data_IF_093151753360
#
_entry.id   IF_093151753360
#
_cell.length_a   1.000
_cell.length_b   1.000
_cell.length_c   1.000
_cell.angle_alpha   90.00
_cell.angle_beta   90.00
_cell.angle_gamma   90.00
#
_symmetry.space_group_name_H-M   'P 1'
#
loop_
_entity.id
_entity.type
_entity.pdbx_description
1 polymer ?
#
# COMPACT_ATOMS: atom_id res chain seq x y z
N UNK A 1 13.32 56.13 -3.80
CA UNK A 1 13.96 55.09 -4.99
C UNK A 1 12.59 55.12 -5.36
N UNK A 2 12.13 55.43 -6.42
CA UNK A 2 10.74 55.38 -7.52
C UNK A 2 10.23 53.91 -7.97
N UNK A 3 9.39 53.04 -8.19
CA UNK A 3 9.20 52.10 -8.97
C UNK A 3 9.82 51.46 -10.02
N UNK A 4 10.12 52.31 -11.21
CA UNK A 4 11.17 52.24 -12.31
C UNK A 4 12.33 52.18 -11.94
N UNK A 5 12.78 53.18 -10.78
CA UNK A 5 14.36 52.89 -10.52
C UNK A 5 14.62 51.49 -9.63
N UNK A 6 13.69 51.33 -9.03
CA UNK A 6 14.00 49.93 -8.45
C UNK A 6 13.88 48.67 -9.20
N UNK A 7 12.72 48.60 -10.12
CA UNK A 7 12.99 47.64 -10.90
C UNK A 7 13.88 47.74 -11.95
N UNK A 8 14.33 48.83 -12.48
CA UNK A 8 15.58 48.80 -13.39
C UNK A 8 17.22 48.13 -12.63
N UNK A 9 17.37 48.46 -11.72
CA UNK A 9 18.09 47.84 -11.14
C UNK A 9 18.04 46.56 -10.85
N UNK A 10 17.21 46.06 -10.16
CA UNK A 10 16.82 44.59 -10.02
C UNK A 10 16.94 44.18 -11.33
N UNK A 11 16.21 44.80 -12.43
CA UNK A 11 16.74 43.91 -13.66
C UNK A 11 17.99 44.08 -14.21
N UNK A 12 18.99 44.95 -13.96
CA UNK A 12 19.91 45.09 -14.42
C UNK A 12 21.36 44.10 -13.99
N UNK A 13 20.83 43.98 -12.49
CA UNK A 13 21.78 42.74 -11.49
C UNK A 13 21.28 41.38 -11.92
N UNK A 14 19.91 41.72 -12.12
CA UNK A 14 19.28 39.87 -12.52
C UNK A 14 19.77 39.32 -14.15
N UNK A 15 19.85 40.20 -15.21
CA UNK A 15 20.95 39.84 -16.32
C UNK A 15 22.22 40.01 -16.12
N UNK A 16 22.76 40.72 -15.35
CA UNK A 16 24.31 40.78 -15.62
C UNK A 16 24.73 39.21 -14.62
N UNK A 17 23.88 38.90 -13.73
CA UNK A 17 24.29 37.48 -13.88
C UNK A 17 23.21 35.87 -13.83
N UNK A 18 23.05 36.38 -15.15
CA UNK A 18 22.66 35.64 -16.01
C UNK A 18 21.24 34.16 -15.57
N UNK A 19 20.01 34.87 -14.65
CA UNK A 19 19.77 34.26 -14.06
C UNK A 19 18.35 34.44 -15.36
N UNK A 20 18.13 32.78 -15.31
CA UNK A 20 16.50 32.00 -16.49
C UNK A 20 15.32 32.30 -16.16
N UNK A 21 15.29 33.11 -15.06
CA UNK A 21 13.69 33.17 -14.68
C UNK A 21 13.58 34.67 -14.22
N UNK A 22 14.81 35.97 -14.74
CA UNK A 22 14.55 37.19 -14.03
C UNK A 22 13.53 38.14 -14.47
N UNK A 23 12.62 37.42 -15.86
CA UNK A 23 11.48 37.79 -16.30
C UNK A 23 10.21 37.96 -15.44
N UNK A 24 10.19 36.60 -14.77
CA UNK A 24 9.46 35.96 -14.17
C UNK A 24 9.23 36.41 -13.05
N UNK A 25 10.52 36.88 -12.47
CA UNK A 25 10.90 37.54 -10.92
C UNK A 25 10.52 39.43 -11.15
N UNK A 26 10.68 39.62 -12.21
CA UNK A 26 10.48 41.22 -12.24
C UNK A 26 8.90 41.39 -12.41
N UNK A 27 8.46 40.31 -13.15
CA UNK A 27 6.46 40.89 -13.00
C UNK A 27 6.03 40.19 -11.90
N UNK A 28 6.54 39.53 -10.79
CA UNK A 28 5.69 39.29 -9.40
C UNK A 28 6.43 40.74 -8.64
N UNK A 29 7.41 40.97 -8.87
CA UNK A 29 7.73 42.47 -8.12
C UNK A 29 6.83 43.20 -8.60
N UNK A 30 6.72 43.63 -9.75
CA UNK A 30 5.73 44.94 -10.85
C UNK A 30 4.15 44.37 -10.62
N UNK A 31 3.75 43.13 -10.08
CA UNK A 31 2.45 43.27 -9.92
C UNK A 31 2.14 43.14 -7.82
N UNK A 32 3.23 43.27 -7.30
CA UNK A 32 3.40 43.47 -5.76
C UNK A 32 3.55 45.02 -5.31
N UNK A 33 4.14 46.00 -6.41
CA UNK A 33 4.05 47.40 -6.14
C UNK A 33 2.58 47.97 -6.91
N UNK A 34 2.01 47.15 -7.64
CA UNK A 34 0.55 47.52 -8.22
C UNK A 34 -0.60 46.98 -6.94
N UNK A 35 -0.06 46.02 -6.18
CA UNK A 35 -0.91 45.56 -5.24
C UNK A 35 -0.89 46.85 -4.11
N UNK A 36 0.39 47.02 -3.69
CA UNK A 36 0.42 48.09 -2.74
C UNK A 36 0.06 49.64 -3.03
N UNK A 37 0.60 49.92 -4.06
CA UNK A 37 -0.31 51.18 -4.36
C UNK A 37 -1.75 51.51 -4.22
N UNK A 38 -2.52 50.04 -4.74
CA UNK A 38 -3.82 49.90 -4.88
C UNK A 38 -4.34 50.38 -3.69
N UNK A 39 -3.52 49.36 -2.39
CA UNK A 39 -4.10 49.67 -1.30
C UNK A 39 -3.56 50.96 -0.32
N UNK A 40 -3.00 52.26 -1.39
CA UNK A 40 -3.07 53.39 -1.17
C UNK A 40 -1.37 53.71 -0.37
N UNK A 41 0.08 53.12 -0.72
CA UNK A 41 1.19 52.98 -0.18
C UNK A 41 1.59 53.82 -1.11
N UNK A 42 2.50 54.78 -0.92
CA UNK A 42 3.16 55.46 -2.08
C UNK A 42 4.87 54.63 -2.25
N UNK A 43 4.90 54.79 -3.88
CA UNK A 43 5.99 54.13 -4.46
C UNK A 43 7.12 53.94 -3.37
N UNK A 44 8.05 55.21 -2.56
CA UNK A 44 8.97 54.95 -2.25
C UNK A 44 8.52 54.31 -0.58
N UNK A 45 7.46 54.32 -0.08
CA UNK A 45 7.46 53.61 1.15
C UNK A 45 7.56 51.48 1.01
N UNK A 46 6.76 51.56 -0.29
CA UNK A 46 7.20 50.11 -0.81
C UNK A 46 8.03 49.78 -1.28
N UNK A 47 8.97 50.48 -2.08
CA UNK A 47 10.35 50.44 -1.84
C UNK A 47 11.54 50.45 -0.71
N UNK A 48 11.45 51.20 0.18
CA UNK A 48 11.87 51.10 1.30
C UNK A 48 11.31 49.97 2.39
N UNK A 49 10.12 49.09 2.17
CA UNK A 49 10.04 48.21 2.86
C UNK A 49 10.53 47.10 1.93
N UNK A 50 10.45 46.78 0.83
CA UNK A 50 11.39 45.96 0.17
C UNK A 50 12.98 45.56 0.33
N UNK A 51 13.58 47.11 1.13
CA UNK A 51 15.13 47.11 0.76
C UNK A 51 15.94 47.27 0.03
N UNK A 52 17.08 46.71 -0.65
CA UNK A 52 18.14 46.90 -1.58
C UNK A 52 17.93 45.94 -2.51
N UNK A 53 17.85 46.43 -3.84
CA UNK A 53 17.29 45.04 -4.97
C UNK A 53 18.60 44.67 -4.96
N UNK A 54 19.72 45.12 -5.18
CA UNK A 54 21.32 44.70 -5.22
C UNK A 54 21.53 43.12 -4.23
N UNK A 55 20.72 43.26 -3.18
CA UNK A 55 20.95 42.01 -1.59
C UNK A 55 19.86 41.33 -1.79
N UNK A 56 18.49 42.17 -2.87
CA UNK A 56 17.73 40.83 -3.01
C UNK A 56 18.26 40.24 -4.09
N UNK A 57 18.39 40.91 -5.76
CA UNK A 57 18.71 39.89 -6.43
C UNK A 57 20.20 38.78 -6.43
N UNK A 58 20.79 38.57 -5.26
CA UNK A 58 22.00 38.46 -4.72
C UNK A 58 21.40 37.03 -3.87
N UNK A 59 20.07 37.44 -3.60
CA UNK A 59 19.26 36.27 -2.64
C UNK A 59 18.93 34.74 -3.84
N UNK A 60 18.52 35.52 -5.14
CA UNK A 60 17.55 34.50 -6.04
C UNK A 60 19.45 33.81 -6.53
N UNK A 61 20.51 34.62 -6.61
CA UNK A 61 22.12 33.62 -7.12
C UNK A 61 21.83 32.47 -6.23
N UNK A 62 22.00 33.18 -4.73
CA UNK A 62 21.60 32.08 -3.86
C UNK A 62 20.91 30.21 -3.47
N UNK A 63 19.56 31.22 -4.18
CA UNK A 63 18.25 30.73 -3.73
C UNK A 63 18.64 29.80 -5.72
N UNK A 64 19.05 30.00 -6.30
CA UNK A 64 19.34 29.37 -7.33
C UNK A 64 20.47 27.87 -7.64
N UNK A 65 21.57 28.23 -6.81
CA UNK A 65 22.36 27.38 -6.74
C UNK A 65 21.15 26.13 -5.31
N UNK A 66 20.27 26.30 -4.58
CA UNK A 66 19.81 25.65 -3.62
C UNK A 66 18.07 25.31 -3.92
N UNK A 67 17.68 25.87 -5.01
CA UNK A 67 16.47 25.53 -5.62
C UNK A 67 16.56 25.15 -6.66
N UNK A 68 16.68 23.47 -6.61
CA UNK A 68 16.79 22.47 -7.83
C UNK A 68 15.27 22.73 -8.50
N UNK A 69 15.22 23.31 -9.80
CA UNK A 69 13.69 23.34 -10.97
C UNK A 69 14.33 21.82 -11.36
N UNK A 70 13.78 20.71 -9.95
CA UNK A 70 14.17 19.02 -10.20
C UNK A 70 13.14 18.78 -10.90
N UNK A 71 13.84 18.99 -12.36
CA UNK A 71 13.61 18.11 -13.45
C UNK A 71 12.27 17.10 -13.20
N UNK A 72 11.24 17.09 -13.92
CA UNK A 72 10.37 15.68 -13.82
C UNK A 72 11.37 14.66 -14.10
N UNK A 73 12.43 14.25 -14.47
CA UNK A 73 13.32 13.61 -15.05
C UNK A 73 14.18 13.15 -13.31
N UNK A 74 14.45 13.51 -12.58
CA UNK A 74 14.87 13.30 -11.22
C UNK A 74 13.38 12.59 -10.99
N UNK A 75 12.69 12.95 -10.48
CA UNK A 75 11.37 12.45 -9.87
C UNK A 75 11.10 11.56 -10.85
N UNK A 76 11.17 11.16 -12.10
CA UNK A 76 10.83 9.80 -13.11
C UNK A 76 11.83 8.91 -12.78
N UNK A 77 13.11 9.00 -12.63
CA UNK A 77 14.49 7.96 -12.31
C UNK A 77 14.24 7.25 -10.52
N UNK A 78 13.37 8.60 -9.62
CA UNK A 78 13.24 8.00 -8.34
C UNK A 78 12.14 7.32 -8.12
N UNK A 79 11.20 7.66 -8.82
CA UNK A 79 10.16 6.85 -8.95
C UNK A 79 10.05 5.34 -9.91
N UNK A 80 10.55 5.70 -11.20
CA UNK A 80 11.32 4.44 -11.32
C UNK A 80 11.97 3.17 -10.55
N UNK A 81 12.94 4.08 -9.83
CA UNK A 81 13.78 2.72 -9.16
C UNK A 81 12.63 2.19 -7.88
N UNK A 82 11.59 3.11 -7.64
CA UNK A 82 10.66 2.99 -6.35
C UNK A 82 9.65 1.95 -6.60
N UNK A 83 9.63 1.80 -8.24
CA UNK A 83 8.84 0.77 -8.65
C UNK A 83 9.24 -0.60 -8.62
N UNK A 84 10.64 -0.97 -8.99
CA UNK A 84 11.41 -1.91 -8.91
C UNK A 84 10.85 -2.46 -7.19
N UNK A 85 11.26 -1.74 -6.38
CA UNK A 85 10.93 -2.35 -4.88
C UNK A 85 9.26 -2.79 -4.52
N UNK A 86 8.32 -1.70 -4.96
CA UNK A 86 7.02 -2.20 -5.22
C UNK A 86 6.53 -3.19 -5.91
N UNK A 87 7.18 -3.50 -7.24
CA UNK A 87 7.05 -4.54 -7.74
C UNK A 87 7.93 -6.13 -7.33
N UNK A 88 8.86 -6.01 -6.83
CA UNK A 88 9.28 -6.95 -6.18
C UNK A 88 8.16 -7.34 -4.80
N UNK A 89 7.86 -6.09 -4.06
CA UNK A 89 6.88 -6.53 -2.97
C UNK A 89 5.48 -7.01 -3.27
N UNK A 90 5.51 -6.20 -4.29
CA UNK A 90 4.05 -6.92 -4.72
C UNK A 90 3.90 -8.48 -4.99
N UNK A 91 5.14 -9.06 -6.03
CA UNK A 91 5.21 -9.88 -6.18
C UNK A 91 5.38 -11.46 -5.27
N UNK A 92 6.02 -10.58 -3.95
CA UNK A 92 5.92 -11.43 -3.02
C UNK A 92 4.69 -11.62 -2.18
N UNK A 93 3.65 -10.96 -2.06
CA UNK A 93 2.59 -10.92 -1.83
C UNK A 93 2.15 -11.52 -2.54
N UNK A 94 1.95 -11.43 -3.86
CA UNK A 94 1.26 -12.39 -4.69
C UNK A 94 1.61 -14.33 -4.28
N UNK A 95 3.21 -14.41 -3.92
CA UNK A 95 3.79 -15.84 -3.50
C UNK A 95 3.05 -16.27 -2.40
N UNK A 96 2.84 -15.24 -1.67
CA UNK A 96 2.33 -15.73 -0.30
C UNK A 96 0.63 -15.95 -0.88
N UNK A 97 -0.30 -15.12 -1.47
CA UNK A 97 -1.58 -15.69 -1.76
C UNK A 97 -1.54 -17.10 -2.30
N UNK A 98 -0.97 -17.22 -3.07
CA UNK A 98 -0.33 -18.43 -3.75
C UNK A 98 -0.65 -19.95 -2.75
N UNK A 99 1.00 -19.47 -1.80
CA UNK A 99 0.75 -20.55 -0.96
C UNK A 99 -0.76 -20.65 -0.01
N UNK A 100 -1.57 -19.63 0.79
CA UNK A 100 -2.67 -19.60 1.74
C UNK A 100 -3.63 -20.13 0.44
N UNK A 101 -3.81 -20.15 -0.92
CA UNK A 101 -4.36 -20.95 -1.70
C UNK A 101 -3.99 -22.29 -1.72
N UNK A 102 -2.83 -22.75 -1.98
CA UNK A 102 -2.14 -24.22 -1.87
C UNK A 102 -3.12 -24.82 -0.55
N UNK A 103 -2.62 -23.98 0.60
CA UNK A 103 -2.92 -24.20 1.75
C UNK A 103 -4.29 -24.85 1.81
N UNK A 104 -5.38 -23.78 1.44
CA UNK A 104 -6.78 -23.90 1.63
C UNK A 104 -7.12 -25.42 0.92
N UNK A 105 -6.42 -25.58 -0.27
CA UNK A 105 -6.75 -27.16 -1.19
C UNK A 105 -5.83 -27.70 -0.11
N UNK A 106 -5.47 -27.87 0.36
CA UNK A 106 -4.63 -29.08 1.26
C UNK A 106 -6.09 -29.35 2.18
N UNK A 107 -5.73 -28.44 2.91
CA UNK A 107 -6.74 -28.48 4.23
C UNK A 107 -7.94 -29.25 3.82
N UNK A 108 -8.59 -28.87 2.71
CA UNK A 108 -9.90 -29.37 2.13
C UNK A 108 -9.76 -30.67 1.32
N UNK A 109 -8.73 -30.61 1.19
CA UNK A 109 -8.35 -32.28 0.33
C UNK A 109 -8.04 -33.59 1.70
N UNK A 110 -7.32 -33.25 2.24
CA UNK A 110 -6.91 -34.05 3.84
C UNK A 110 -8.50 -34.05 4.18
N UNK A 111 -9.30 -32.68 4.76
CA UNK A 111 -10.56 -32.86 5.19
C UNK A 111 -11.73 -34.01 4.13
N UNK A 112 -11.54 -33.87 3.06
CA UNK A 112 -12.30 -34.97 2.60
C UNK A 112 -11.70 -36.50 2.39
N UNK A 113 -10.53 -36.92 2.38
CA UNK A 113 -9.69 -38.15 2.52
C UNK A 113 -10.29 -38.35 3.31
N UNK A 114 -9.81 -37.82 4.75
CA UNK A 114 -10.48 -38.29 6.20
C UNK A 114 -11.54 -38.63 6.91
N UNK A 115 -12.88 -37.91 5.94
CA UNK A 115 -14.23 -38.13 5.66
C UNK A 115 -14.36 -39.23 5.59
N UNK A 116 -13.95 -39.83 4.43
CA UNK A 116 -14.13 -40.70 2.80
C UNK A 116 -13.36 -42.25 3.88
N UNK A 117 -12.90 -42.02 4.14
CA UNK A 117 -11.58 -42.75 5.01
C UNK A 117 -11.01 -43.17 3.82
N UNK A 118 -10.39 -42.77 2.90
CA UNK A 118 -9.41 -42.81 2.07
C UNK A 118 -8.38 -42.48 2.26
N UNK A 119 -7.28 -43.57 1.84
CA UNK A 119 -5.77 -42.91 2.43
C UNK A 119 -5.29 -42.87 0.91
N UNK A 120 -5.18 -41.28 0.14
CA UNK A 120 -4.19 -41.70 -1.06
C UNK A 120 -2.54 -42.00 -0.59
N UNK A 121 -2.22 -43.11 -1.29
CA UNK A 121 -0.60 -43.15 -1.04
C UNK A 121 0.00 -43.73 0.57
N UNK A 122 -1.13 -44.16 1.26
CA UNK A 122 -0.86 -43.86 2.42
C UNK A 122 -0.74 -42.81 3.45
N UNK A 123 -0.29 -41.53 3.06
CA UNK A 123 -0.63 -40.26 3.62
C UNK A 123 -1.05 -39.91 4.80
N UNK A 124 -2.17 -40.92 5.32
CA UNK A 124 -2.60 -40.79 6.28
C UNK A 124 -2.68 -41.87 7.36
N UNK A 125 -2.03 -41.79 8.44
CA UNK A 125 -1.54 -42.75 9.88
C UNK A 125 -3.07 -43.57 10.02
N UNK A 126 -2.76 -44.79 10.48
CA UNK A 126 -4.30 -45.57 11.26
C UNK A 126 -4.52 -44.73 11.73
N UNK A 127 -6.30 -44.16 11.96
CA UNK A 127 -7.20 -43.28 12.85
C UNK A 127 -8.13 -44.05 13.10
N UNK A 128 -9.10 -44.55 14.13
CA UNK A 128 -9.92 -44.69 13.90
C UNK A 128 -11.29 -43.62 13.63
N UNK A 129 -11.96 -44.74 12.83
CA UNK A 129 -12.86 -44.01 11.82
C UNK A 129 -13.43 -42.53 12.40
N UNK A 130 -14.31 -42.85 13.29
CA UNK A 130 -15.35 -41.60 13.91
C UNK A 130 -14.13 -40.48 14.56
N UNK A 131 -13.13 -40.71 14.85
CA UNK A 131 -12.26 -39.64 15.26
C UNK A 131 -11.52 -39.01 14.42
N UNK A 132 -11.15 -39.39 13.19
CA UNK A 132 -10.84 -39.48 12.18
C UNK A 132 -11.85 -38.94 11.25
N UNK A 133 -12.98 -38.79 11.05
CA UNK A 133 -14.03 -37.90 10.33
C UNK A 133 -14.13 -36.81 10.93
N UNK A 134 -14.04 -36.45 12.30
CA UNK A 134 -14.51 -35.22 13.48
C UNK A 134 -13.62 -34.54 12.90
N UNK A 135 -12.24 -35.20 12.69
CA UNK A 135 -10.26 -34.23 12.58
C UNK A 135 -11.21 -33.76 11.04
N UNK A 136 -11.41 -34.29 10.08
CA UNK A 136 -11.47 -34.28 8.73
C UNK A 136 -12.45 -33.43 8.45
N UNK A 137 -13.73 -33.04 9.15
CA UNK A 137 -14.85 -32.02 9.34
C UNK A 137 -13.64 -30.55 9.54
N UNK A 138 -12.79 -30.75 11.09
CA UNK A 138 -12.07 -29.62 11.62
C UNK A 138 -11.50 -29.24 10.05
N UNK A 139 -10.60 -30.01 9.32
CA UNK A 139 -9.40 -29.63 8.35
C UNK A 139 -10.42 -29.53 6.89
N UNK A 140 -11.56 -29.81 6.44
CA UNK A 140 -12.42 -29.04 5.51
C UNK A 140 -13.01 -27.44 5.76
N UNK A 141 -12.88 -27.45 7.64
CA UNK A 141 -13.68 -26.38 8.15
C UNK A 141 -12.62 -25.39 7.56
N UNK A 142 -11.39 -25.55 8.71
CA UNK A 142 -10.36 -24.96 8.01
C UNK A 142 -9.89 -24.72 6.33
N UNK A 143 -9.97 -25.44 5.72
CA UNK A 143 -9.93 -25.10 4.03
C UNK A 143 -10.52 -24.12 3.63
N UNK A 144 -12.03 -23.78 4.30
CA UNK A 144 -13.23 -22.82 4.13
C UNK A 144 -13.00 -21.67 5.09
N UNK A 145 -12.34 -21.65 5.81
CA UNK A 145 -12.04 -20.31 6.08
C UNK A 145 -10.34 -19.51 5.95
N UNK A 146 -9.29 -20.79 5.32
CA UNK A 146 -8.22 -20.54 4.41
C UNK A 146 -9.00 -20.01 3.06
N UNK A 147 -9.80 -20.24 2.15
CA UNK A 147 -10.11 -19.67 0.84
C UNK A 147 -10.79 -18.72 0.97
N UNK A 148 -11.96 -18.35 2.49
CA UNK A 148 -12.46 -16.73 2.53
C UNK A 148 -11.21 -15.90 2.82
N UNK A 149 -10.22 -16.43 3.20
CA UNK A 149 -8.99 -15.58 3.83
C UNK A 149 -8.44 -14.80 2.88
N UNK A 150 -8.48 -16.12 1.78
CA UNK A 150 -7.45 -16.30 0.06
C UNK A 150 -7.94 -14.94 -0.85
N UNK A 151 -9.71 -15.24 -0.36
CA UNK A 151 -10.36 -14.12 -1.20
C UNK A 151 -9.94 -12.53 -0.98
N UNK A 152 -10.11 -12.33 0.57
CA UNK A 152 -9.83 -11.04 0.75
C UNK A 152 -8.31 -10.85 0.96
N UNK A 153 -7.81 -11.61 0.93
CA UNK A 153 -6.02 -10.95 0.64
C UNK A 153 -5.91 -10.68 -0.96
N UNK A 154 -6.70 -11.37 -1.48
CA UNK A 154 -6.69 -11.28 -3.45
C UNK A 154 -7.36 -10.16 -3.55
N UNK A 155 -8.25 -9.44 -2.81
CA UNK A 155 -8.95 -8.46 -2.91
C UNK A 155 -7.98 -7.32 -2.51
N UNK A 156 -7.18 -7.21 -1.26
CA UNK A 156 -6.37 -6.44 -0.63
C UNK A 156 -5.27 -5.96 -1.41
N UNK A 157 -4.56 -7.17 -2.49
CA UNK A 157 -3.36 -7.11 -3.64
C UNK A 157 -3.76 -5.90 -4.41
N UNK A 158 -5.13 -6.63 -4.90
CA UNK A 158 -5.73 -5.87 -5.84
C UNK A 158 -6.01 -4.38 -5.61
N UNK A 159 -6.37 -3.98 -4.64
CA UNK A 159 -6.70 -2.81 -4.12
C UNK A 159 -5.19 -1.43 -3.75
N UNK A 160 -3.98 -2.37 -3.25
CA UNK A 160 -2.92 -1.98 -3.27
C UNK A 160 -2.48 -1.91 -4.17
N UNK A 161 -2.31 -2.44 -5.21
CA UNK A 161 -1.93 -2.25 -6.84
C UNK A 161 -2.65 -0.86 -7.46
N UNK A 162 -3.77 -0.82 -7.32
CA UNK A 162 -4.64 0.42 -7.52
C UNK A 162 -4.40 1.77 -7.19
N UNK A 163 -3.87 1.56 -5.88
CA UNK A 163 -4.07 2.49 -4.80
C UNK A 163 -2.64 3.50 -5.54
N UNK A 164 -1.44 2.33 -5.70
CA UNK A 164 -0.17 2.60 -5.88
C UNK A 164 0.37 3.14 -7.21
N UNK A 165 -0.78 2.53 -8.49
CA UNK A 165 -0.98 2.65 -9.98
C UNK A 165 -1.47 4.59 -9.54
N UNK A 166 -2.34 4.45 -8.78
CA UNK A 166 -2.97 5.79 -8.61
C UNK A 166 -2.26 7.04 -8.04
N UNK A 167 -1.32 6.93 -6.81
CA UNK A 167 -0.11 7.72 -5.96
C UNK A 167 1.22 7.49 -7.34
N UNK A 168 1.79 6.75 -8.37
CA UNK A 168 2.44 7.13 -9.03
C UNK A 168 1.94 7.82 -10.35
N UNK A 169 0.71 7.59 -11.02
CA UNK A 169 0.05 8.57 -12.06
C UNK A 169 0.31 9.96 -11.20
N UNK A 170 -0.67 10.26 -9.69
CA UNK A 170 -0.64 11.42 -9.17
C UNK A 170 0.94 12.10 -9.07
N UNK A 171 2.20 11.24 -8.67
CA UNK A 171 3.65 11.81 -8.83
C UNK A 171 3.95 12.70 -9.91
N UNK A 172 3.34 11.86 -11.09
CA UNK A 172 3.87 12.02 -12.52
C UNK A 172 2.97 13.32 -12.89
N UNK A 173 1.90 13.17 -12.62
CA UNK A 173 1.30 14.74 -12.48
C UNK A 173 1.35 15.88 -12.03
N UNK A 174 2.02 15.36 -10.82
CA UNK A 174 2.11 17.20 -9.95
C UNK A 174 3.78 17.23 -10.85
N UNK A 175 4.73 16.56 -11.18
CA UNK A 175 5.80 16.72 -11.74
C UNK A 175 5.70 17.77 -13.47
N UNK A 176 4.64 17.25 -13.99
CA UNK A 176 4.03 17.65 -15.31
C UNK A 176 3.44 18.76 -15.31
N UNK A 177 3.07 19.22 -13.93
CA UNK A 177 1.54 20.23 -13.67
C UNK A 177 0.49 20.21 -14.25
N UNK A 178 -0.22 18.86 -14.43
CA UNK A 178 -1.25 18.30 -14.61
C UNK A 178 -2.32 18.18 -13.96
N UNK A 179 -3.58 18.41 -13.42
CA UNK A 179 -4.53 18.18 -12.75
C UNK A 179 -4.47 17.02 -12.15
N UNK A 180 -4.45 16.59 -10.64
CA UNK A 180 -4.36 15.38 -10.02
C UNK A 180 -5.51 14.88 -9.83
N UNK A 181 -5.50 13.32 -9.49
CA UNK A 181 -6.81 12.84 -9.46
C UNK A 181 -6.76 11.94 -8.17
N UNK A 182 -8.26 12.27 -7.42
CA UNK A 182 -8.26 11.34 -5.65
C UNK A 182 -7.48 10.27 -5.65
N UNK A 183 -7.28 10.39 -4.68
CA UNK A 183 -6.44 9.25 -3.91
C UNK A 183 -7.57 7.78 -3.48
N UNK A 184 -6.85 6.74 -3.82
CA UNK A 184 -7.99 6.00 -3.70
C UNK A 184 -7.42 5.24 -2.13
N UNK A 185 -8.65 4.82 -1.45
CA UNK A 185 -7.93 4.45 0.21
C UNK A 185 -7.35 2.79 0.28
N UNK A 186 -6.45 2.28 1.07
CA UNK A 186 -5.73 1.11 1.32
C UNK A 186 -6.14 0.37 1.50
N UNK A 187 -7.70 0.20 1.91
CA UNK A 187 -8.44 -1.08 2.87
C UNK A 187 -9.23 -1.51 1.90
N UNK A 188 -9.62 -2.78 2.13
CA UNK A 188 -10.17 -3.73 0.78
C UNK A 188 -11.78 -3.34 0.73
N UNK A 189 -11.84 -2.97 -0.48
CA UNK A 189 -13.53 -2.50 -1.35
C UNK A 189 -14.37 -3.96 -1.50
N UNK A 190 -14.48 -4.66 -1.35
CA UNK A 190 -15.80 -5.48 -1.53
C UNK A 190 -17.43 -4.78 -1.42
N UNK A 191 -17.80 -5.20 -2.65
CA UNK A 191 -19.40 -5.35 -2.45
C UNK A 191 -19.99 -5.63 -1.12
N UNK A 192 -20.90 -4.52 -0.58
CA UNK A 192 -21.21 -5.12 0.69
C UNK A 192 -22.14 -6.70 0.90
N UNK A 193 -22.49 -7.07 0.01
CA UNK A 193 -23.74 -8.16 -0.29
C UNK A 193 -21.81 -9.59 0.17
N UNK A 194 -21.38 -9.33 -0.97
CA UNK A 194 -20.13 -10.17 -1.06
C UNK A 194 -19.01 -10.67 0.47
N UNK A 195 -19.18 -8.86 1.00
CA UNK A 195 -18.24 -9.06 1.89
C UNK A 195 -19.15 -9.58 3.22
N UNK A 196 -20.47 -9.50 3.60
CA UNK A 196 -21.10 -9.88 4.69
C UNK A 196 -21.35 -11.67 4.08
N UNK A 197 -21.59 -11.95 2.93
CA UNK A 197 -21.52 -13.61 2.60
C UNK A 197 -20.21 -14.00 3.33
N UNK A 198 -18.80 -13.81 2.66
CA UNK A 198 -17.30 -13.81 3.10
C UNK A 198 -17.72 -14.08 4.53
N UNK A 199 -17.94 -12.66 5.11
CA UNK A 199 -18.09 -12.60 6.40
C UNK A 199 -18.64 -13.63 7.72
N UNK A 200 -20.01 -14.22 6.75
CA UNK A 200 -20.89 -15.56 7.95
C UNK A 200 -20.16 -16.74 7.38
N UNK A 201 -19.69 -16.58 6.33
CA UNK A 201 -19.35 -18.20 5.75
C UNK A 201 -17.82 -18.61 6.50
N UNK A 202 -16.90 -17.33 7.01
CA UNK A 202 -15.98 -17.45 7.86
C UNK A 202 -16.17 -18.06 9.05
N UNK A 203 -17.20 -17.35 9.95
CA UNK A 203 -17.33 -17.15 10.90
C UNK A 203 -18.12 -18.72 11.14
N UNK A 204 -19.03 -18.96 10.59
CA UNK A 204 -19.45 -20.33 10.46
C UNK A 204 -18.22 -21.41 10.62
N UNK A 205 -17.33 -21.01 9.51
CA UNK A 205 -16.25 -21.93 9.12
C UNK A 205 -15.66 -22.46 10.93
N UNK A 206 -15.06 -20.98 10.95
CA UNK A 206 -14.49 -20.69 12.10
C UNK A 206 -14.76 -21.94 13.78
N UNK A 207 -16.00 -21.47 13.87
CA UNK A 207 -16.99 -22.60 14.42
C UNK A 207 -17.04 -23.59 14.57
N UNK A 208 -17.35 -23.79 13.40
CA UNK A 208 -16.98 -25.31 13.21
C UNK A 208 -15.85 -26.11 13.12
N UNK A 209 -15.18 -25.58 13.14
CA UNK A 209 -13.51 -25.58 12.53
C UNK A 209 -13.31 -25.97 14.55
N UNK A 210 -13.45 -25.05 15.50
CA UNK A 210 -13.48 -24.81 16.83
C UNK A 210 -13.96 -25.92 17.50
N UNK A 211 -15.31 -26.48 17.28
CA UNK A 211 -16.16 -27.00 17.91
C UNK A 211 -15.61 -28.41 17.27
N UNK A 212 -15.57 -29.03 16.03
CA UNK A 212 -15.36 -30.39 15.66
C UNK A 212 -13.48 -30.73 16.01
N UNK A 213 -12.68 -29.73 16.15
CA UNK A 213 -11.50 -29.72 16.69
C UNK A 213 -11.62 -30.38 17.94
N UNK A 214 -11.94 -29.37 18.68
CA UNK A 214 -11.94 -29.82 20.73
C UNK A 214 -12.78 -31.28 20.21
N UNK A 215 -13.58 -31.78 20.06
CA UNK A 215 -14.47 -32.97 19.96
C UNK A 215 -13.97 -34.10 19.58
N UNK A 216 -12.71 -34.02 18.22
CA UNK A 216 -12.34 -34.92 17.79
C UNK A 216 -10.96 -35.19 18.23
N UNK A 217 -10.02 -33.79 19.06
CA UNK A 217 -9.49 -34.38 19.82
C UNK A 217 -9.92 -35.18 21.21
N UNK A 218 -10.73 -34.32 21.48
CA UNK A 218 -11.45 -35.25 22.57
C UNK A 218 -11.44 -36.71 22.10
N UNK A 219 -12.17 -36.79 21.48
CA UNK A 219 -12.23 -37.99 20.85
C UNK A 219 -11.55 -39.10 20.84
N UNK A 220 -10.13 -38.45 20.46
CA UNK A 220 -8.85 -39.36 20.19
C UNK A 220 -8.75 -39.84 21.25
N UNK A 221 -8.53 -39.02 22.27
CA UNK A 221 -7.81 -39.22 23.58
C UNK A 221 -8.83 -40.07 24.73
N UNK A 222 -9.75 -40.10 24.45
CA UNK A 222 -10.79 -40.79 24.74
C UNK A 222 -10.73 -42.48 24.57
N UNK A 223 -10.73 -42.61 22.67
CA UNK A 223 -10.30 -43.90 22.28
C UNK A 223 -9.10 -44.44 22.22
N UNK A 224 -8.09 -43.89 22.57
CA UNK A 224 -6.58 -44.24 23.06
C UNK A 224 -6.61 -44.40 24.51
N UNK A 225 -7.32 -43.81 25.26
CA UNK A 225 -7.28 -43.96 26.90
C UNK A 225 -5.29 -43.53 27.40
N UNK A 226 -5.30 -42.14 26.24
CA UNK A 226 -4.19 -41.30 26.36
C UNK A 226 -4.25 -39.97 25.92
N UNK A 227 -3.41 -39.42 26.33
CA UNK A 227 -3.46 -38.08 25.62
C UNK A 227 -2.37 -37.79 24.68
N UNK A 228 -1.66 -38.48 24.85
CA UNK A 228 -0.40 -39.21 23.46
C UNK A 228 -1.06 -40.45 22.44
N UNK A 229 -2.71 -40.19 22.44
CA UNK A 229 -3.20 -40.87 21.36
C UNK A 229 -2.17 -41.33 19.91
N UNK A 230 -1.13 -40.53 19.77
CA UNK A 230 -0.87 -40.56 18.50
C UNK A 230 0.55 -41.61 18.67
N UNK A 231 0.98 -41.80 19.98
CA UNK A 231 1.90 -43.18 20.43
C UNK A 231 1.30 -44.45 20.52
N UNK A 232 0.04 -44.52 20.97
CA UNK A 232 -0.99 -45.54 20.81
C UNK A 232 -1.45 -45.77 19.34
N UNK A 233 -1.45 -45.37 18.78
CA UNK A 233 -1.53 -45.66 17.55
C UNK A 233 -0.55 -45.70 16.53
N UNK A 234 0.89 -45.62 16.75
CA UNK A 234 1.70 -45.80 16.11
C UNK A 234 1.85 -45.04 15.11
N UNK A 235 1.49 -43.35 15.01
CA UNK A 235 1.90 -42.73 14.33
C UNK A 235 2.87 -42.31 13.66
N UNK A 236 4.72 -42.85 15.06
CA UNK A 236 5.93 -42.19 14.64
C UNK A 236 6.44 -43.51 15.09
N UNK A 237 6.58 -44.32 14.53
CA UNK A 237 7.20 -45.47 14.65
C UNK A 237 8.71 -45.51 13.70
N UNK A 238 10.01 -45.20 14.47
CA UNK A 238 11.04 -45.64 13.95
C UNK A 238 11.76 -47.29 13.71
#
# INVERSE_FOLDING_TARGET
MNKNEFLSILTSVLEKNQISDAAEIIEEYEQHFAFKLADGYSEEEIAARLGDPEKLALQYEKELLSVPKQSGILTKIGLGFADIFAGLFFLLLAACGVVIAAAAIAFAAVGVCMILGVSPYALVPSIPYWCGAMIGVASAALGVLAAAGCIYYWALIRQLIKSFGRFRHNTIAVAEGKPVLPSLPAHVQLAPRTNRRLRSMALIALILFAVFFILGFAASMLSAGSVGFWHVWGWFVN
#
